data_IF_396292192784
#
_entry.id   IF_396292192784
#
_cell.length_a   1.000
_cell.length_b   1.000
_cell.length_c   1.000
_cell.angle_alpha   90.00
_cell.angle_beta   90.00
_cell.angle_gamma   90.00
#
_symmetry.space_group_name_H-M   'P 1'
#
loop_
_entity.id
_entity.type
_entity.pdbx_description
1 polymer ?
#
# COMPACT_ATOMS: atom_id res chain seq x y z
N UNK A 1 -3.51 -0.40 -4.43
CA UNK A 1 -2.63 0.17 -3.06
C UNK A 1 -2.05 1.19 -2.85
N UNK A 2 -1.03 0.62 -1.66
CA UNK A 2 -0.36 1.95 -1.67
C UNK A 2 0.67 2.49 -2.78
N UNK A 3 0.98 1.62 -3.50
CA UNK A 3 1.91 1.14 -4.96
C UNK A 3 0.92 2.87 -6.45
N UNK A 4 -0.10 2.03 -6.29
CA UNK A 4 -1.47 2.64 -7.58
C UNK A 4 -1.10 4.43 -6.66
N UNK A 5 -1.57 4.94 -5.39
CA UNK A 5 -1.34 6.05 -5.06
C UNK A 5 -0.07 6.76 -5.12
N UNK A 6 0.91 6.36 -5.08
CA UNK A 6 2.40 6.91 -5.38
C UNK A 6 2.23 7.28 -6.91
N UNK A 7 1.88 6.00 -7.74
CA UNK A 7 1.94 6.29 -9.15
C UNK A 7 1.26 7.55 -9.53
N UNK A 8 -0.29 7.43 -9.17
CA UNK A 8 -1.43 8.14 -9.55
C UNK A 8 -0.98 9.61 -9.16
N UNK A 9 -0.60 9.69 -7.88
CA UNK A 9 -0.06 11.17 -7.76
C UNK A 9 0.70 12.00 -8.34
N UNK A 10 1.83 10.88 -8.76
CA UNK A 10 3.12 11.24 -9.04
C UNK A 10 2.63 11.86 -10.79
N UNK A 11 2.16 10.28 -11.59
CA UNK A 11 1.84 10.69 -12.94
C UNK A 11 0.58 12.16 -13.11
N UNK A 12 -0.02 12.00 -12.16
CA UNK A 12 -1.05 13.37 -12.63
C UNK A 12 -0.69 14.74 -12.15
N UNK A 13 0.53 14.89 -11.19
CA UNK A 13 1.66 16.21 -11.00
C UNK A 13 2.34 16.53 -12.22
N UNK A 14 3.09 14.90 -12.62
CA UNK A 14 3.78 15.76 -13.78
C UNK A 14 3.03 15.73 -15.00
N UNK A 15 1.68 16.13 -15.05
CA UNK A 15 1.00 16.45 -16.43
C UNK A 15 0.28 15.52 -17.16
N UNK A 16 0.06 14.24 -16.31
CA UNK A 16 -0.62 12.82 -17.23
C UNK A 16 -1.70 12.92 -16.95
N UNK A 17 -2.74 12.50 -17.62
CA UNK A 17 -4.13 12.47 -17.40
C UNK A 17 -4.42 11.02 -16.88
N UNK A 18 -4.58 11.00 -15.46
CA UNK A 18 -4.51 9.51 -14.86
C UNK A 18 -6.12 9.58 -14.52
N UNK A 19 -6.34 8.13 -14.66
CA UNK A 19 -7.15 6.93 -13.73
C UNK A 19 -6.24 6.24 -13.59
N UNK A 20 -6.88 5.97 -12.20
CA UNK A 20 -6.61 5.18 -10.47
C UNK A 20 -8.15 4.52 -10.44
N UNK A 21 -8.47 3.38 -10.44
CA UNK A 21 -9.31 2.06 -9.79
C UNK A 21 -9.09 1.44 -8.90
N UNK A 22 -9.91 0.93 -7.95
CA UNK A 22 -10.25 0.34 -6.64
C UNK A 22 -10.73 -0.71 -7.10
N UNK A 23 -10.78 -2.18 -6.65
CA UNK A 23 -11.90 -3.03 -6.51
C UNK A 23 -12.28 -2.64 -5.29
N UNK A 24 -11.95 -1.99 -3.87
CA UNK A 24 -12.59 -1.89 -2.76
C UNK A 24 -12.96 -0.50 -3.00
N UNK A 25 -14.04 0.01 -1.66
CA UNK A 25 -14.58 1.07 -1.77
C UNK A 25 -13.80 2.63 -1.43
N UNK A 26 -12.50 2.05 -0.72
CA UNK A 26 -11.59 2.92 -0.29
C UNK A 26 -10.20 2.58 -1.03
N UNK A 27 -9.30 3.36 -1.01
CA UNK A 27 -8.22 3.36 -1.49
C UNK A 27 -6.86 2.75 -0.43
N UNK A 28 -5.87 2.44 -0.87
CA UNK A 28 -4.26 2.05 0.33
C UNK A 28 -4.28 0.73 0.60
N UNK A 29 -5.40 -0.64 -0.11
CA UNK A 29 -5.38 -1.53 0.14
C UNK A 29 -4.82 -2.24 0.89
N UNK A 30 -3.47 -3.12 1.37
CA UNK A 30 -3.48 -3.72 2.79
C UNK A 30 -3.10 -2.59 3.52
N UNK A 31 -2.70 -1.22 3.15
CA UNK A 31 -2.41 -0.29 4.22
C UNK A 31 -4.15 0.10 5.30
N UNK A 32 -5.15 -0.25 3.99
CA UNK A 32 -6.40 -0.04 4.91
C UNK A 32 -7.41 -0.91 4.91
N UNK A 33 -7.97 -1.46 3.88
CA UNK A 33 -8.65 -2.60 4.24
C UNK A 33 -8.34 -4.02 4.67
N UNK A 34 -7.01 -4.17 4.50
CA UNK A 34 -5.59 -5.32 4.81
C UNK A 34 -5.59 -5.13 6.05
N UNK A 35 -5.61 -4.41 6.97
CA UNK A 35 -5.12 -3.28 7.91
C UNK A 35 -3.72 -3.76 8.47
N UNK A 36 -2.99 -3.74 7.31
CA UNK A 36 -1.38 -4.09 7.60
C UNK A 36 -1.14 -2.60 8.09
N UNK A 37 -0.42 -2.47 9.22
CA UNK A 37 0.70 -1.55 9.66
C UNK A 37 1.38 -1.90 10.62
N UNK A 38 2.56 -1.66 11.09
CA UNK A 38 3.05 0.40 10.59
C UNK A 38 3.74 0.24 9.02
N UNK A 39 4.23 1.27 8.94
CA UNK A 39 4.98 1.89 8.26
C UNK A 39 6.44 0.95 8.11
N UNK A 40 7.15 0.30 7.71
CA UNK A 40 8.14 -0.39 7.81
C UNK A 40 9.39 0.15 7.22
N UNK A 41 10.53 -0.01 6.88
CA UNK A 41 12.25 -0.41 5.56
C UNK A 41 12.14 1.12 5.08
N UNK A 42 11.58 2.25 5.62
CA UNK A 42 11.83 3.37 4.52
C UNK A 42 13.32 3.64 5.03
N UNK A 43 14.10 2.86 5.94
CA UNK A 43 15.58 3.65 6.02
C UNK A 43 16.67 2.83 5.07
N UNK A 44 17.65 3.50 5.06
CA UNK A 44 18.63 2.54 4.59
C UNK A 44 19.13 0.89 5.79
N UNK A 45 19.42 0.05 5.15
CA UNK A 45 20.25 -1.17 6.19
C UNK A 45 21.07 -0.78 7.27
N UNK A 46 21.15 0.33 7.31
CA UNK A 46 21.97 0.67 8.82
C UNK A 46 21.28 1.83 9.61
N UNK A 47 20.22 1.66 9.18
CA UNK A 47 18.78 2.49 9.94
C UNK A 47 19.84 4.30 10.12
N UNK A 48 20.48 4.93 9.44
CA UNK A 48 21.23 5.92 9.43
C UNK A 48 20.05 7.14 8.64
N UNK A 49 19.64 6.42 7.03
CA UNK A 49 19.17 7.31 6.11
C UNK A 49 17.84 6.68 5.62
N UNK A 50 17.14 7.67 5.29
CA UNK A 50 15.25 7.51 4.86
C UNK A 50 15.84 7.64 3.39
N UNK A 51 15.70 6.47 2.66
CA UNK A 51 15.57 6.31 1.23
C UNK A 51 14.52 6.48 0.89
N UNK A 52 13.25 5.86 1.92
CA UNK A 52 12.04 5.62 1.17
C UNK A 52 11.44 7.81 1.45
N UNK A 53 11.54 8.66 0.30
CA UNK A 53 10.82 9.54 0.79
C UNK A 53 9.62 10.39 -0.68
N UNK A 54 9.79 11.55 -1.01
CA UNK A 54 8.35 11.62 -1.89
C UNK A 54 6.98 11.46 -1.36
N UNK A 55 6.21 11.21 -1.94
CA UNK A 55 5.09 11.23 -1.73
C UNK A 55 4.96 9.99 -0.63
N UNK A 56 5.98 9.56 -0.10
CA UNK A 56 5.35 8.57 1.06
C UNK A 56 6.14 9.73 2.18
N UNK A 57 6.96 10.91 2.23
CA UNK A 57 7.13 11.17 3.12
C UNK A 57 6.05 12.78 3.50
N UNK A 58 5.34 13.10 2.06
CA UNK A 58 3.84 14.26 2.66
C UNK A 58 2.94 13.23 3.14
N UNK A 59 2.49 11.94 2.96
CA UNK A 59 1.77 11.06 3.05
C UNK A 59 1.93 11.63 4.75
N UNK A 60 2.89 10.97 5.25
CA UNK A 60 3.13 11.11 6.77
C UNK A 60 3.21 12.43 7.38
N UNK A 61 3.73 13.45 6.48
CA UNK A 61 3.31 14.73 7.40
C UNK A 61 2.02 15.23 7.72
N UNK A 62 1.76 14.87 6.28
CA UNK A 62 -0.40 15.00 6.21
C UNK A 62 -0.86 14.23 7.20
N UNK A 63 -0.85 12.92 7.16
CA UNK A 63 -1.13 12.04 8.74
C UNK A 63 -0.63 12.67 9.86
N UNK A 64 0.52 12.64 10.30
CA UNK A 64 1.41 13.51 11.26
C UNK A 64 0.17 15.07 11.82
N UNK A 65 0.08 15.87 10.88
CA UNK A 65 -0.78 16.76 11.63
C UNK A 65 -2.36 16.67 11.75
N UNK A 66 -3.00 15.54 11.08
CA UNK A 66 -4.20 14.60 12.08
C UNK A 66 -4.41 14.41 13.05
N UNK A 67 -2.61 13.56 13.28
CA UNK A 67 -3.05 12.92 14.31
C UNK A 67 -2.98 11.56 14.62
N UNK A 68 -2.49 11.29 13.33
CA UNK A 68 -2.77 10.02 12.61
C UNK A 68 -1.64 9.10 11.98
N UNK A 69 -0.60 9.72 12.20
CA UNK A 69 0.90 8.70 12.25
C UNK A 69 2.09 9.18 13.19
N UNK A 70 2.97 8.15 13.34
CA UNK A 70 3.85 8.99 13.77
C UNK A 70 5.27 8.85 12.39
N UNK A 71 6.03 9.95 12.70
CA UNK A 71 6.86 10.40 11.67
C UNK A 71 8.15 8.83 12.13
N UNK A 72 8.50 8.16 11.09
CA UNK A 72 9.69 7.15 11.20
C UNK A 72 10.75 7.66 11.75
N UNK A 73 11.26 9.57 11.75
CA UNK A 73 12.32 9.63 12.10
C UNK A 73 12.33 9.73 13.60
N UNK A 74 10.86 9.94 14.05
CA UNK A 74 10.87 10.30 15.52
C UNK A 74 11.08 8.84 16.45
N UNK A 75 11.11 7.71 15.38
CA UNK A 75 10.83 6.51 16.39
C UNK A 75 12.37 5.14 16.61
N UNK A 76 12.70 5.59 17.77
CA UNK A 76 14.07 4.84 17.95
C UNK A 76 14.27 3.40 18.05
N UNK A 77 15.70 2.46 17.76
CA UNK A 77 15.35 1.16 17.49
C UNK A 77 14.78 0.34 18.82
N UNK A 78 14.41 1.01 19.82
CA UNK A 78 14.18 0.00 21.04
C UNK A 78 12.77 0.30 21.67
N UNK A 79 11.83 1.84 21.07
CA UNK A 79 10.42 1.80 21.26
C UNK A 79 9.51 0.42 21.07
N UNK A 80 8.72 0.33 22.18
CA UNK A 80 7.75 -0.95 22.23
C UNK A 80 6.25 -0.54 21.33
N UNK A 81 6.40 -0.89 20.01
CA UNK A 81 4.98 -0.43 18.99
C UNK A 81 4.88 -1.88 19.42
N UNK A 82 3.39 -1.82 20.28
CA UNK A 82 1.99 -2.93 19.89
C UNK A 82 3.06 -4.16 19.18
N UNK A 83 3.74 -4.99 20.01
CA UNK A 83 3.71 -6.43 19.17
C UNK A 83 5.12 -6.38 18.25
N UNK A 84 6.19 -5.48 17.87
CA UNK A 84 6.88 -5.56 17.19
C UNK A 84 8.17 -5.80 18.47
N UNK A 85 8.71 -6.88 18.49
CA UNK A 85 9.89 -7.03 19.49
C UNK A 85 10.88 -5.92 18.92
N UNK A 86 11.98 -6.23 19.73
CA UNK A 86 13.04 -5.27 19.98
C UNK A 86 14.13 -5.20 18.60
N UNK A 87 13.98 -6.36 18.08
CA UNK A 87 15.36 -6.71 17.50
C UNK A 87 14.94 -5.87 15.71
N UNK A 88 15.71 -5.21 15.67
CA UNK A 88 16.23 -4.99 14.05
C UNK A 88 14.68 -3.79 13.53
N UNK A 89 13.90 -3.29 14.08
CA UNK A 89 12.76 -2.25 13.23
C UNK A 89 12.78 -0.64 14.02
N UNK A 90 13.76 -0.26 13.84
CA UNK A 90 14.15 0.93 14.14
C UNK A 90 13.13 1.93 12.62
N UNK A 91 13.00 3.17 12.92
CA UNK A 91 12.32 4.23 11.88
C UNK A 91 10.70 3.20 11.70
N UNK A 92 10.19 2.65 12.68
CA UNK A 92 8.48 2.26 11.93
C UNK A 92 7.48 3.12 12.63
N UNK A 93 7.26 3.37 11.58
CA UNK A 93 5.85 4.35 11.59
C UNK A 93 4.75 4.05 11.68
N UNK A 94 4.54 4.03 13.16
CA UNK A 94 2.59 3.44 13.46
C UNK A 94 1.54 4.25 12.18
N UNK A 95 0.71 3.82 12.19
CA UNK A 95 0.00 5.00 11.56
C UNK A 95 -1.82 4.65 11.73
N UNK A 96 -2.59 5.48 11.60
CA UNK A 96 -4.25 5.25 11.74
C UNK A 96 -4.52 4.99 10.27
N UNK A 97 -5.21 3.89 9.96
CA UNK A 97 -5.63 3.38 8.62
C UNK A 97 -6.62 4.07 8.27
N UNK A 98 -7.86 4.39 8.97
CA UNK A 98 -8.85 5.60 8.77
C UNK A 98 -8.00 7.42 8.00
N UNK A 99 -7.56 7.58 8.65
CA UNK A 99 -6.53 8.62 8.72
C UNK A 99 -5.57 8.60 7.05
N UNK A 100 -5.19 7.54 7.23
CA UNK A 100 -4.48 6.81 5.67
C UNK A 100 -5.52 7.38 4.89
N UNK A 101 -6.81 6.41 4.53
CA UNK A 101 -7.55 6.81 3.45
C UNK A 101 -8.16 8.33 2.99
N UNK A 102 -8.39 8.80 3.87
CA UNK A 102 -8.60 10.16 3.99
C UNK A 102 -7.22 10.92 3.45
N UNK A 103 -5.78 11.02 3.64
CA UNK A 103 -5.16 11.76 3.07
C UNK A 103 -4.86 11.27 1.90
N UNK A 104 -4.83 9.90 1.20
CA UNK A 104 -4.29 9.15 -0.02
C UNK A 104 -5.23 9.75 -0.70
N UNK A 105 -6.75 10.20 -0.28
CA UNK A 105 -7.76 10.19 -1.24
C UNK A 105 -8.04 11.78 -1.30
N UNK A 106 -7.45 12.45 -0.62
CA UNK A 106 -7.11 14.01 -1.00
C UNK A 106 -5.76 14.27 -1.93
N UNK A 107 -4.87 13.47 -1.59
CA UNK A 107 -4.08 13.76 -2.40
C UNK A 107 -3.90 13.53 -3.95
N UNK A 108 -5.19 12.14 -4.09
CA UNK A 108 -5.47 11.86 -4.88
C UNK A 108 -6.34 12.76 -6.11
N UNK A 109 -7.10 13.72 -5.10
CA UNK A 109 -8.16 15.09 -5.60
C UNK A 109 -7.05 16.07 -6.42
N UNK A 110 -6.81 16.25 -5.42
CA UNK A 110 -5.36 17.14 -5.55
C UNK A 110 -4.74 17.49 -6.33
N UNK A 111 -3.93 16.18 -6.85
CA UNK A 111 -3.26 15.68 -7.98
C UNK A 111 -4.03 16.48 -9.42
N UNK A 112 -5.20 16.04 -9.36
CA UNK A 112 -6.09 16.03 -10.71
C UNK A 112 -5.92 14.37 -11.10
N UNK A 113 -5.92 13.71 -10.53
CA UNK A 113 -5.87 11.94 -10.55
C UNK A 113 -7.69 11.52 -10.47
N UNK A 114 -8.38 11.06 -11.36
CA UNK A 114 -9.56 10.11 -11.37
C UNK A 114 -9.66 9.31 -10.45
N UNK A 115 -9.99 9.06 -9.67
CA UNK A 115 -10.48 7.51 -8.91
C UNK A 115 -11.95 7.30 -9.71
N UNK A 116 -11.65 5.53 -9.56
CA UNK A 116 -12.78 4.97 -9.69
C UNK A 116 -13.10 3.65 -8.52
N UNK A 117 -13.68 3.65 -7.45
CA UNK A 117 -13.98 2.87 -6.34
C UNK A 117 -14.82 1.62 -6.68
N UNK A 118 -14.93 0.28 -6.69
CA UNK A 118 -15.59 -0.43 -6.46
C UNK A 118 -15.33 -1.10 -7.86
N UNK A 119 -14.45 -0.84 -8.48
CA UNK A 119 -14.17 -1.19 -9.63
C UNK A 119 -13.33 -2.37 -10.40
N UNK A 120 -13.40 -3.56 -10.45
CA UNK A 120 -11.94 -4.56 -10.40
C UNK A 120 -11.31 -4.55 -11.48
N UNK A 121 -10.50 -5.16 -12.03
CA UNK A 121 -9.80 -5.64 -13.14
C UNK A 121 -10.55 -6.75 -13.60
N UNK A 122 -10.82 -6.95 -15.21
CA UNK A 122 -10.76 -8.29 -15.83
C UNK A 122 -9.90 -8.81 -16.38
N UNK A 123 -9.54 -7.77 -17.47
CA UNK A 123 -8.95 -7.99 -18.70
C UNK A 123 -7.54 -6.85 -19.49
N UNK A 124 -7.15 -7.22 -20.02
CA UNK A 124 -6.47 -6.40 -20.99
C UNK A 124 -6.84 -6.56 -22.37
N UNK A 125 -6.51 -5.45 -23.13
CA UNK A 125 -6.61 -4.99 -24.57
C UNK A 125 -5.52 -5.03 -25.00
N UNK A 126 -4.47 -5.98 -25.99
CA UNK A 126 -3.45 -6.00 -26.06
C UNK A 126 -2.90 -5.84 -27.87
N UNK A 127 -2.76 -5.50 -28.53
CA UNK A 127 -2.27 -4.88 -30.16
C UNK A 127 -0.97 -4.75 -30.18
N UNK A 128 -0.46 -6.10 -31.05
CA UNK A 128 1.29 -6.10 -31.46
C UNK A 128 2.14 -6.27 -30.11
N UNK A 129 1.20 -7.13 -29.19
CA UNK A 129 2.23 -7.41 -27.87
C UNK A 129 2.43 -5.91 -27.15
N UNK A 130 1.69 -5.21 -27.27
CA UNK A 130 1.52 -3.76 -26.21
C UNK A 130 0.35 -3.51 -25.49
N UNK A 131 -0.25 -3.47 -24.35
CA UNK A 131 -1.38 -3.38 -24.25
C UNK A 131 -1.59 -1.59 -24.31
N UNK A 132 -2.90 -1.99 -24.80
CA UNK A 132 -3.59 -0.63 -25.77
C UNK A 132 -4.81 -0.13 -24.73
N UNK A 133 -5.22 -0.90 -23.53
CA UNK A 133 -6.23 -0.74 -22.84
C UNK A 133 -6.28 -1.68 -21.70
N UNK A 134 -7.31 -1.63 -20.66
CA UNK A 134 -8.05 -2.50 -19.95
C UNK A 134 -9.24 -2.68 -19.30
N UNK A 135 -9.41 -3.92 -19.52
CA UNK A 135 -11.27 -4.08 -19.28
C UNK A 135 -11.20 -4.51 -17.46
N UNK A 136 -12.33 -3.45 -17.45
CA UNK A 136 -12.61 -3.52 -15.74
C UNK A 136 -14.33 -3.08 -15.71
N UNK A 137 -14.60 -4.16 -14.52
CA UNK A 137 -16.36 -4.19 -13.96
C UNK A 137 -16.68 -3.18 -12.84
N UNK A 138 -17.74 -2.98 -12.75
CA UNK A 138 -18.49 -2.61 -11.97
C UNK A 138 -19.77 -2.35 -12.17
N UNK A 139 -20.55 -1.86 -11.36
CA UNK A 139 -21.98 -1.83 -10.87
C UNK A 139 -23.03 -1.61 -12.23
N UNK A 140 -22.34 -1.04 -12.73
CA UNK A 140 -22.46 -0.24 -13.92
C UNK A 140 -22.75 -0.87 -14.77
N UNK A 141 -21.61 -2.39 -15.16
CA UNK A 141 -21.15 -2.67 -16.06
C UNK A 141 -19.86 -2.80 -16.61
N UNK A 142 -19.31 -3.51 -17.87
CA UNK A 142 -17.96 -3.72 -18.15
C UNK A 142 -17.81 -2.50 -18.97
N UNK A 143 -16.42 -1.85 -18.51
CA UNK A 143 -15.63 -0.75 -19.21
C UNK A 143 -14.50 -1.16 -19.72
N UNK A 144 -13.91 -0.80 -21.16
CA UNK A 144 -12.60 -0.40 -21.78
C UNK A 144 -12.09 0.63 -21.50
N UNK A 145 -11.12 1.03 -20.61
CA UNK A 145 -10.24 2.15 -20.78
C UNK A 145 -9.15 2.15 -21.62
N UNK A 146 -9.10 3.17 -22.44
CA UNK A 146 -7.67 2.74 -23.05
C UNK A 146 -6.73 3.80 -22.82
N UNK A 147 -5.29 3.34 -22.82
CA UNK A 147 -4.48 3.76 -22.30
C UNK A 147 -3.10 3.94 -23.17
N UNK A 148 -2.15 4.84 -23.01
CA UNK A 148 -0.66 4.91 -23.36
C UNK A 148 0.26 4.00 -22.70
N UNK A 149 0.15 4.21 -21.31
CA UNK A 149 0.78 3.80 -20.16
C UNK A 149 -0.20 2.82 -19.27
N UNK A 150 -0.22 0.97 -18.44
CA UNK A 150 -0.58 0.86 -17.93
C UNK A 150 0.49 0.63 -16.77
N UNK A 151 -0.04 0.61 -15.46
CA UNK A 151 0.91 0.68 -14.56
C UNK A 151 -0.10 -0.10 -13.51
N UNK A 152 0.80 -1.54 -13.72
CA UNK A 152 0.09 -2.54 -11.92
C UNK A 152 0.64 -2.18 -11.49
N UNK A 153 -0.70 -2.44 -10.12
CA UNK A 153 -0.54 -1.74 -8.55
C UNK A 153 -2.06 -2.65 -8.05
N UNK A 154 -1.69 -3.71 -8.32
CA UNK A 154 -2.96 -5.07 -7.92
C UNK A 154 -2.59 -5.52 -6.90
N UNK A 155 -1.46 -5.88 -6.76
CA UNK A 155 -0.73 -6.55 -5.68
C UNK A 155 -0.46 -7.60 -5.62
N UNK A 156 -0.83 -8.75 -6.81
CA UNK A 156 -1.18 -10.13 -7.35
C UNK A 156 -0.39 -9.90 -8.86
N UNK A 157 -0.16 -8.85 -9.25
CA UNK A 157 0.49 -8.41 -10.57
C UNK A 157 -0.97 -8.88 -11.68
N UNK A 158 -1.86 -8.78 -11.34
CA UNK A 158 -3.28 -9.28 -12.45
C UNK A 158 -3.17 -8.64 -13.71
N UNK A 159 -2.62 -7.48 -13.88
CA UNK A 159 -2.45 -6.97 -15.27
C UNK A 159 -1.05 -7.95 -15.78
N UNK A 160 -0.21 -7.70 -15.65
CA UNK A 160 1.07 -8.62 -15.96
C UNK A 160 0.58 -10.25 -16.25
N UNK A 161 0.39 -11.14 -15.56
CA UNK A 161 -0.34 -12.10 -15.99
C UNK A 161 -1.18 -11.87 -16.83
N UNK A 162 -2.32 -11.73 -16.72
CA UNK A 162 -3.28 -11.00 -18.02
C UNK A 162 -2.21 -10.59 -19.44
N UNK A 163 -1.25 -9.73 -19.69
CA UNK A 163 -0.77 -9.25 -20.36
C UNK A 163 0.09 -10.43 -21.41
N UNK A 164 0.38 -11.62 -20.68
CA UNK A 164 1.38 -12.52 -20.79
C UNK A 164 3.21 -12.36 -20.98
N UNK A 165 3.33 -11.38 -19.44
CA UNK A 165 4.37 -11.16 -19.00
C UNK A 165 4.76 -12.44 -18.11
N UNK A 166 5.70 -13.16 -18.45
CA UNK A 166 6.47 -14.48 -17.14
C UNK A 166 6.29 -14.16 -15.56
N UNK A 167 5.46 -14.99 -15.18
CA UNK A 167 5.95 -14.35 -13.36
C UNK A 167 5.77 -15.86 -12.90
N UNK A 168 6.98 -15.78 -11.60
CA UNK A 168 6.86 -16.86 -10.79
C UNK A 168 5.76 -17.05 -9.79
N UNK A 169 4.87 -18.32 -9.22
CA UNK A 169 3.84 -18.61 -8.36
C UNK A 169 4.76 -19.44 -7.36
N UNK A 170 4.86 -19.16 -6.10
CA UNK A 170 5.60 -19.59 -5.05
C UNK A 170 7.61 -19.53 -5.04
N UNK A 171 8.00 -20.58 -4.69
CA UNK A 171 9.27 -20.58 -4.29
C UNK A 171 9.71 -21.65 -5.17
N UNK A 172 9.97 -21.19 -5.85
CA UNK A 172 10.90 -22.55 -6.90
C UNK A 172 11.38 -24.07 -6.36
N UNK A 173 11.44 -24.24 -5.25
CA UNK A 173 11.98 -25.19 -4.45
C UNK A 173 10.38 -26.20 -4.13
N UNK A 174 9.88 -25.66 -3.82
CA UNK A 174 8.49 -26.36 -3.01
C UNK A 174 7.00 -25.92 -4.03
N UNK A 175 7.29 -25.00 -4.37
CA UNK A 175 5.76 -23.93 -4.98
C UNK A 175 5.02 -23.47 -3.83
N UNK A 176 6.09 -23.00 -2.54
CA UNK A 176 5.01 -22.39 -1.44
C UNK A 176 4.95 -20.83 -1.66
N UNK A 177 3.97 -20.56 -1.75
CA UNK A 177 3.47 -19.40 -1.35
C UNK A 177 3.84 -18.35 -0.17
N UNK A 178 4.03 -17.42 0.01
CA UNK A 178 4.26 -16.81 1.52
C UNK A 178 2.86 -17.09 2.23
N UNK A 179 2.81 -17.80 3.06
CA UNK A 179 1.48 -17.98 4.47
C UNK A 179 0.42 -16.63 4.71
N UNK A 180 -0.60 -16.51 4.14
CA UNK A 180 -1.78 -15.90 4.66
C UNK A 180 -1.64 -15.62 5.91
N UNK A 181 -2.40 -13.98 5.94
CA UNK A 181 -2.82 -13.26 7.49
C UNK A 181 -3.82 -12.86 7.61
N UNK A 182 -4.74 -12.88 8.52
CA UNK A 182 -5.41 -11.85 8.76
C UNK A 182 -5.68 -11.72 9.61
N UNK A 183 -5.40 -9.80 9.33
CA UNK A 183 -5.40 -8.53 10.28
C UNK A 183 -6.70 -8.57 10.53
N UNK A 184 -7.16 -8.31 12.20
CA UNK A 184 -8.30 -7.49 12.41
C UNK A 184 -8.25 -6.32 13.86
N UNK A 185 -8.84 -5.56 14.05
CA UNK A 185 -8.41 -4.73 15.20
C UNK A 185 -9.69 -5.11 16.05
N UNK A 186 -9.06 -5.67 17.26
CA UNK A 186 -9.82 -5.84 18.84
C UNK A 186 -9.42 -4.62 19.74
N UNK A 187 -10.89 -3.66 20.25
CA UNK A 187 -10.60 -2.74 21.47
C UNK A 187 -11.16 -3.70 22.83
N UNK A 188 -10.98 -2.53 23.71
CA UNK A 188 -11.27 -3.31 25.28
C UNK A 188 -10.37 -4.21 25.39
N UNK A 189 -9.05 -4.95 25.34
CA UNK A 189 -8.50 -5.46 25.67
C UNK A 189 -7.38 -4.69 26.75
N UNK A 190 -7.22 -5.22 27.75
CA UNK A 190 -5.58 -4.81 28.36
C UNK A 190 -5.36 -5.99 28.83
N UNK A 191 -3.55 -5.48 28.02
CA UNK A 191 -2.98 -7.00 28.31
C UNK A 191 -2.39 -7.00 29.45
N UNK A 192 -2.30 -8.48 30.07
CA UNK A 192 -1.89 -9.14 31.73
C UNK A 192 -0.74 -8.43 31.64
N UNK A 193 -0.79 -7.65 33.00
CA UNK A 193 0.79 -6.70 33.63
C UNK A 193 1.93 -7.57 33.45
N UNK A 194 1.77 -8.89 33.38
CA UNK A 194 3.11 -10.02 33.72
C UNK A 194 4.02 -10.31 32.28
N UNK A 195 2.98 -9.84 31.05
CA UNK A 195 3.67 -10.28 29.87
C UNK A 195 5.24 -9.05 29.33
N UNK A 196 5.85 -8.74 30.76
CA UNK A 196 7.03 -7.28 29.71
C UNK A 196 8.31 -7.68 31.41
N UNK A 197 8.25 -8.63 32.17
CA UNK A 197 8.70 -9.12 33.25
C UNK A 197 9.88 -10.32 32.90
N UNK A 198 9.86 -11.00 32.16
CA UNK A 198 10.33 -11.93 31.86
C UNK A 198 11.77 -11.79 31.14
N UNK A 199 13.11 -11.31 31.98
CA UNK A 199 14.23 -11.51 31.65
C UNK A 199 14.72 -12.78 31.84
N UNK A 200 15.30 -13.41 31.10
CA UNK A 200 15.65 -15.23 31.23
C UNK A 200 17.03 -14.88 31.93
N UNK A 201 17.21 -14.76 33.48
CA UNK A 201 18.56 -15.19 33.75
C UNK A 201 19.70 -15.83 32.92
#
# INVERSE_FOLDING_TARGET
GPAGIGAAVCAARNGARTLVFDQNGCVGGQATTGLVGPFMTCYDAQNKKMVIRGIFEEVVARMKTLGGAVDPADVEAEEPFSGFYKIGHAHVGPFDHECFKLVCTQMLAESGAKLLLHTQFIDVLQENGRITGVVAANKSGLFLFRAKVVIDCSGDADVAARSGVKFELGRVEDGNMQPATLFFRQCGYAPPQSAHSGTPG
#
